data_IF_590442376685
#
_entry.id   IF_590442376685
#
_cell.length_a   1.000
_cell.length_b   1.000
_cell.length_c   1.000
_cell.angle_alpha   90.00
_cell.angle_beta   90.00
_cell.angle_gamma   90.00
#
_symmetry.space_group_name_H-M   'P 1'
#
loop_
_entity.id
_entity.type
_entity.pdbx_description
1 polymer ?
#
# COMPACT_ATOMS: atom_id res chain seq x y z
N UNK A 1 17.50 68.45 5.88
CA UNK A 1 17.01 67.31 6.80
C UNK A 1 16.23 67.33 7.25
N UNK A 2 15.58 65.84 6.94
CA UNK A 2 14.77 65.11 7.32
C UNK A 2 14.87 63.62 6.67
N UNK A 3 15.19 62.58 7.28
CA UNK A 3 14.77 61.40 7.16
C UNK A 3 14.03 60.76 7.65
N UNK A 4 13.01 59.70 7.38
CA UNK A 4 12.38 58.99 7.48
C UNK A 4 12.06 57.47 6.65
N UNK A 5 13.04 56.71 6.64
CA UNK A 5 12.77 55.61 7.46
C UNK A 5 11.53 54.36 6.48
N UNK A 6 12.34 53.22 5.92
CA UNK A 6 11.38 51.81 5.52
C UNK A 6 10.80 51.21 6.81
N UNK A 7 9.72 50.78 6.49
CA UNK A 7 9.45 48.80 6.85
C UNK A 7 8.11 48.87 6.01
N UNK A 8 7.75 48.21 5.44
CA UNK A 8 8.14 46.40 5.23
C UNK A 8 6.87 45.82 4.58
N UNK A 9 6.99 44.92 3.58
CA UNK A 9 5.68 43.93 3.37
C UNK A 9 6.39 42.94 3.14
N UNK A 10 5.63 41.75 3.97
CA UNK A 10 5.96 40.63 4.68
C UNK A 10 5.05 39.39 3.37
N UNK A 11 5.96 38.08 3.28
CA UNK A 11 6.17 37.10 1.85
C UNK A 11 4.74 36.29 2.59
N UNK A 12 4.29 35.80 1.60
CA UNK A 12 3.50 34.45 1.89
C UNK A 12 3.55 34.14 -0.07
N UNK A 13 3.68 32.74 -0.27
CA UNK A 13 3.74 31.60 0.21
C UNK A 13 4.53 30.59 -0.88
N UNK A 14 5.38 29.81 -0.58
CA UNK A 14 6.53 28.95 -1.64
C UNK A 14 4.85 27.51 -2.58
N UNK A 15 4.68 27.90 -4.23
CA UNK A 15 4.56 26.68 -4.57
C UNK A 15 5.53 25.83 -5.21
N UNK A 16 5.48 24.93 -4.28
CA UNK A 16 6.51 23.56 -4.93
C UNK A 16 6.02 22.62 -5.23
N UNK A 17 5.57 22.47 -6.71
CA UNK A 17 5.02 21.26 -7.65
C UNK A 17 6.20 20.36 -7.33
N UNK A 18 5.73 19.43 -6.47
CA UNK A 18 6.59 18.03 -6.63
C UNK A 18 5.87 17.26 -7.64
N UNK A 19 6.97 17.01 -8.57
CA UNK A 19 6.13 16.15 -9.96
C UNK A 19 7.25 14.74 -9.51
N UNK A 20 6.76 13.97 -8.94
CA UNK A 20 7.03 12.79 -8.75
C UNK A 20 7.51 11.84 -10.04
N UNK A 21 8.13 11.86 -10.60
CA UNK A 21 8.37 10.68 -11.80
C UNK A 21 8.84 9.51 -11.60
N UNK A 22 8.00 8.61 -11.91
CA UNK A 22 8.27 7.17 -11.25
C UNK A 22 9.31 6.83 -12.82
N UNK A 23 10.05 6.04 -12.78
CA UNK A 23 11.19 5.68 -13.45
C UNK A 23 11.07 4.44 -13.17
N UNK A 24 10.49 3.53 -13.84
CA UNK A 24 10.42 1.75 -13.95
C UNK A 24 11.68 1.34 -14.83
N UNK A 25 12.55 1.26 -14.73
CA UNK A 25 14.08 0.54 -15.27
C UNK A 25 13.65 -0.91 -15.08
N UNK A 26 12.86 -1.57 -15.92
CA UNK A 26 12.83 -3.55 -15.87
C UNK A 26 14.11 -4.14 -16.50
N UNK A 27 15.00 -4.53 -15.86
CA UNK A 27 15.81 -5.67 -15.84
C UNK A 27 15.27 -6.95 -15.05
N UNK A 28 14.77 -7.69 -15.70
CA UNK A 28 15.08 -9.24 -15.18
C UNK A 28 14.41 -10.37 -15.45
N UNK A 29 15.69 -11.63 -15.76
CA UNK A 29 14.99 -12.54 -16.50
C UNK A 29 15.11 -13.65 -15.44
N UNK A 30 13.64 -14.14 -14.25
CA UNK A 30 13.42 -14.89 -13.46
C UNK A 30 12.22 -14.41 -13.49
N UNK A 31 11.31 -15.30 -12.99
CA UNK A 31 9.78 -15.22 -12.67
C UNK A 31 9.76 -14.74 -11.48
N UNK A 32 9.54 -13.61 -10.70
CA UNK A 32 9.78 -13.31 -9.48
C UNK A 32 8.31 -13.30 -9.10
N UNK A 33 7.83 -12.83 -8.16
CA UNK A 33 5.91 -12.84 -7.45
C UNK A 33 5.26 -12.67 -8.91
N UNK A 34 3.96 -12.99 -8.56
CA UNK A 34 2.99 -12.31 -10.15
C UNK A 34 2.93 -10.42 -10.02
N UNK A 35 3.24 -10.16 -11.04
CA UNK A 35 2.76 -8.38 -11.32
C UNK A 35 1.90 -8.07 -10.27
N UNK A 36 0.95 -8.94 -10.16
CA UNK A 36 -0.02 -8.18 -9.27
C UNK A 36 0.07 -7.76 -7.79
N UNK A 37 0.98 -9.02 -7.09
CA UNK A 37 1.50 -8.99 -5.88
C UNK A 37 2.08 -7.99 -5.67
N UNK A 38 1.61 -7.13 -4.48
CA UNK A 38 2.79 -6.13 -3.54
C UNK A 38 4.07 -6.87 -3.44
N UNK A 39 4.94 -5.91 -3.45
CA UNK A 39 6.18 -6.29 -2.83
C UNK A 39 6.68 -5.42 -2.03
N UNK A 40 7.53 -5.53 -1.33
CA UNK A 40 7.90 -4.66 0.20
C UNK A 40 8.99 -3.76 -0.33
N UNK A 41 8.61 -2.24 -0.11
CA UNK A 41 9.20 -1.04 -0.89
C UNK A 41 8.65 -0.50 -1.81
N UNK A 42 7.16 -1.12 -2.79
CA UNK A 42 6.72 -1.27 -3.67
C UNK A 42 4.97 -0.44 -2.94
N UNK A 43 4.60 0.46 -3.72
CA UNK A 43 3.08 0.79 -3.32
C UNK A 43 2.25 0.51 -5.06
N UNK A 44 1.05 0.23 -4.67
CA UNK A 44 0.24 -0.83 -5.80
C UNK A 44 -1.38 0.26 -5.77
N UNK A 45 -1.40 0.84 -6.74
CA UNK A 45 -2.89 1.64 -6.61
C UNK A 45 -4.41 0.67 -6.54
N UNK A 46 -4.97 0.96 -6.18
CA UNK A 46 -6.44 0.31 -6.40
C UNK A 46 -6.97 0.37 -7.69
N UNK A 47 -7.93 -0.29 -8.43
CA UNK A 47 -8.52 -0.27 -9.60
C UNK A 47 -9.11 1.26 -9.73
N UNK A 48 -9.73 1.80 -8.77
CA UNK A 48 -10.36 3.08 -8.89
C UNK A 48 -9.84 4.16 -9.42
N UNK A 49 -8.39 4.10 -8.55
CA UNK A 49 -7.26 5.02 -8.20
C UNK A 49 -7.59 6.19 -6.68
N UNK A 50 -8.45 5.31 -5.94
CA UNK A 50 -8.55 6.55 -5.26
C UNK A 50 -7.66 5.75 -3.60
N UNK A 51 -7.23 4.54 -3.30
CA UNK A 51 -6.75 4.32 -2.65
C UNK A 51 -5.23 3.29 -3.08
N UNK A 52 -4.12 3.56 -2.26
CA UNK A 52 -2.96 3.15 -2.39
C UNK A 52 -2.68 1.95 -1.40
N UNK A 53 -2.14 0.70 -1.75
CA UNK A 53 -1.69 0.03 -0.88
C UNK A 53 -0.54 -0.25 -1.37
N UNK A 54 0.24 -0.26 0.46
CA UNK A 54 1.92 -0.64 0.43
C UNK A 54 2.23 -1.86 1.98
N UNK A 55 3.21 -1.76 2.09
CA UNK A 55 3.97 -2.38 3.30
C UNK A 55 4.80 -0.98 4.06
N UNK A 56 3.93 -1.15 5.58
CA UNK A 56 5.08 -0.22 6.51
C UNK A 56 5.37 -1.81 6.86
N UNK A 57 6.49 -1.45 7.72
CA UNK A 57 7.70 -2.51 8.19
C UNK A 57 7.95 -2.12 9.91
N UNK A 58 8.58 -2.82 10.05
CA UNK A 58 9.00 -2.63 11.66
C UNK A 58 10.03 -3.62 11.81
N UNK A 59 10.88 -3.91 12.64
CA UNK A 59 12.78 -4.32 13.08
C UNK A 59 11.99 -4.97 14.49
N UNK A 60 11.66 -6.13 15.31
CA UNK A 60 11.18 -6.36 16.00
C UNK A 60 12.22 -7.83 16.52
N UNK A 61 13.02 -7.95 17.83
CA UNK A 61 13.61 -9.17 18.38
C UNK A 61 15.08 -9.69 16.81
N UNK A 62 14.99 -8.40 16.24
CA UNK A 62 16.16 -8.74 14.75
C UNK A 62 15.38 -9.73 14.09
N UNK A 63 13.78 -8.80 13.86
CA UNK A 63 13.40 -9.85 12.39
C UNK A 63 12.53 -8.55 11.47
N UNK A 64 12.59 -8.44 10.48
CA UNK A 64 12.26 -7.47 9.88
C UNK A 64 10.65 -7.80 9.42
N UNK A 65 9.57 -7.07 10.47
CA UNK A 65 8.50 -7.31 10.07
C UNK A 65 7.61 -6.79 9.39
N UNK A 66 6.49 -6.74 8.12
CA UNK A 66 5.63 -5.92 7.20
C UNK A 66 4.42 -6.33 7.94
N UNK A 67 4.02 -4.67 7.53
CA UNK A 67 2.36 -5.28 7.50
C UNK A 67 1.84 -4.16 6.53
N UNK A 68 0.29 -4.62 5.49
CA UNK A 68 0.19 -4.08 4.63
C UNK A 68 -0.84 -2.69 5.34
N UNK A 69 -0.65 -1.75 4.51
CA UNK A 69 -1.99 -0.35 4.85
C UNK A 69 -2.43 -0.01 3.42
N UNK A 70 -4.08 0.40 3.63
CA UNK A 70 -4.27 1.26 2.74
C UNK A 70 -4.37 2.78 2.93
N UNK A 71 -3.86 3.46 2.04
CA UNK A 71 -3.75 5.18 1.86
C UNK A 71 -5.02 5.30 1.21
N UNK A 72 -5.23 6.76 1.51
CA UNK A 72 -6.35 7.67 0.42
C UNK A 72 -5.44 8.00 -0.81
N UNK A 73 -5.81 9.11 -1.54
CA UNK A 73 -5.59 9.96 -1.82
C UNK A 73 -4.64 11.00 -1.84
N UNK A 74 -4.98 11.71 -0.45
CA UNK A 74 -4.47 12.37 0.56
C UNK A 74 -2.85 11.76 1.11
N UNK A 75 -2.62 10.36 0.38
CA UNK A 75 -1.70 9.70 1.45
C UNK A 75 -1.94 9.27 2.89
N UNK A 76 -3.48 9.85 3.44
CA UNK A 76 -3.66 9.07 4.66
C UNK A 76 -4.19 8.13 4.72
N UNK A 77 -3.19 7.33 5.85
CA UNK A 77 -3.56 5.50 6.58
C UNK A 77 -5.18 5.78 7.12
N UNK A 78 -6.12 5.01 6.04
CA UNK A 78 -7.09 4.98 6.24
C UNK A 78 -7.77 3.46 6.45
N UNK A 79 -6.73 2.41 6.62
CA UNK A 79 -6.63 1.32 7.57
C UNK A 79 -5.22 0.48 7.36
N UNK A 80 -5.14 -0.04 8.80
CA UNK A 80 -3.79 -0.69 8.85
C UNK A 80 -4.00 -2.19 8.95
N UNK A 81 -3.18 -3.06 8.76
CA UNK A 81 -3.25 -4.35 9.43
C UNK A 81 -2.88 -4.55 10.89
N UNK A 82 -3.57 -5.42 11.58
CA UNK A 82 -2.93 -5.83 13.28
C UNK A 82 -2.10 -6.63 13.10
N UNK A 83 -1.84 -7.38 12.16
CA UNK A 83 -1.04 -8.80 11.67
C UNK A 83 0.57 -8.15 11.56
N UNK A 84 1.55 -8.64 12.14
CA UNK A 84 3.34 -8.95 11.55
C UNK A 84 3.66 -9.72 11.02
N UNK A 85 3.83 -9.46 9.59
CA UNK A 85 4.07 -10.46 8.41
C UNK A 85 5.60 -11.02 8.52
N UNK A 86 6.25 -11.92 8.93
CA UNK A 86 7.47 -11.96 8.66
C UNK A 86 7.88 -12.50 7.30
N UNK A 87 8.28 -11.55 6.46
CA UNK A 87 8.18 -12.01 4.53
C UNK A 87 9.39 -12.81 4.67
N UNK A 88 10.34 -13.07 5.30
CA UNK A 88 11.83 -13.71 4.74
C UNK A 88 10.78 -15.57 5.44
N UNK A 89 9.85 -15.84 6.14
CA UNK A 89 9.61 -16.86 6.19
C UNK A 89 8.07 -17.39 5.79
N UNK A 90 7.07 -16.27 6.12
CA UNK A 90 5.60 -16.56 5.92
C UNK A 90 5.52 -15.22 5.30
N UNK A 91 5.27 -15.03 4.01
CA UNK A 91 5.36 -14.58 3.08
C UNK A 91 3.69 -14.07 2.94
N UNK A 92 2.92 -12.72 3.34
CA UNK A 92 2.03 -12.68 2.39
C UNK A 92 1.72 -12.18 1.40
N UNK A 93 0.96 -12.54 0.52
CA UNK A 93 0.68 -11.81 -0.79
C UNK A 93 -0.63 -10.94 -0.26
N UNK A 94 0.04 -9.69 -1.00
CA UNK A 94 -1.26 -8.13 -0.76
C UNK A 94 -1.85 -8.12 -2.58
N UNK A 95 -2.96 -8.13 -2.85
CA UNK A 95 -3.60 -8.04 -3.99
C UNK A 95 -4.05 -7.04 -4.19
N UNK A 96 -4.74 -6.05 -4.86
CA UNK A 96 -6.31 -5.58 -4.74
C UNK A 96 -6.51 -6.14 -6.21
N UNK A 97 -7.81 -6.50 -5.20
CA UNK A 97 -9.03 -6.96 -6.74
C UNK A 97 -9.07 -6.63 -7.81
N UNK A 98 -9.27 -6.86 -8.88
CA UNK A 98 -9.60 -6.10 -10.21
C UNK A 98 -10.97 -5.89 -10.18
N UNK A 99 -10.89 -4.17 -10.85
CA UNK A 99 -12.44 -3.84 -10.85
C UNK A 99 -13.41 -3.47 -8.97
N UNK A 100 -12.60 -3.74 -8.45
CA UNK A 100 -13.08 -3.31 -6.92
C UNK A 100 -12.21 -2.82 -5.77
N UNK A 101 -12.65 -2.07 -5.11
CA UNK A 101 -11.37 -1.58 -3.93
C UNK A 101 -11.48 -2.29 -2.63
N UNK A 102 -11.26 -3.93 -2.96
CA UNK A 102 -10.77 -4.69 -2.16
C UNK A 102 -9.43 -5.22 -2.12
N UNK A 103 -9.08 -5.15 -1.16
CA UNK A 103 -7.32 -5.89 -0.87
C UNK A 103 -7.67 -7.33 -0.02
N UNK A 104 -6.58 -7.96 -1.04
CA UNK A 104 -6.76 -9.55 -0.49
C UNK A 104 -5.15 -9.61 0.42
N UNK A 105 -5.42 -10.27 1.65
CA UNK A 105 -3.85 -10.87 2.15
C UNK A 105 -4.28 -12.01 1.45
N UNK A 106 -3.09 -12.86 1.07
CA UNK A 106 -3.02 -14.31 0.94
C UNK A 106 -1.94 -15.14 2.08
N UNK A 107 -1.70 -15.48 3.20
CA UNK A 107 -0.94 -15.93 3.90
C UNK A 107 -1.34 -17.63 4.20
N UNK A 108 -0.57 -18.46 4.14
CA UNK A 108 -0.19 -19.70 4.12
C UNK A 108 -0.20 -20.03 5.78
N UNK A 109 -0.10 -18.96 6.52
CA UNK A 109 -0.01 -19.12 7.77
C UNK A 109 -1.20 -18.84 8.83
N UNK A 110 -1.64 -17.68 8.58
CA UNK A 110 -2.78 -17.90 9.33
C UNK A 110 -4.50 -17.24 8.50
N UNK A 111 -4.09 -18.01 7.07
CA UNK A 111 -5.23 -18.25 6.37
C UNK A 111 -5.54 -16.75 5.35
N UNK A 112 -6.23 -17.12 4.56
CA UNK A 112 -6.41 -15.72 3.00
C UNK A 112 -7.94 -14.80 4.07
N UNK A 113 -7.48 -13.78 3.62
CA UNK A 113 -8.69 -12.55 4.03
C UNK A 113 -8.87 -11.41 3.37
N UNK A 114 -9.74 -10.72 3.35
CA UNK A 114 -9.97 -9.59 2.52
C UNK A 114 -10.12 -8.35 3.11
N UNK A 115 -10.17 -7.09 2.77
CA UNK A 115 -10.20 -5.78 3.59
C UNK A 115 -10.86 -4.88 2.77
N UNK A 116 -12.15 -4.93 2.87
CA UNK A 116 -13.35 -4.25 2.15
C UNK A 116 -14.00 -2.75 2.90
N UNK A 117 -14.66 -2.25 2.09
CA UNK A 117 -15.34 -1.22 3.05
C UNK A 117 -16.56 -1.77 3.28
N UNK A 118 -17.46 -1.69 4.35
CA UNK A 118 -18.44 -1.70 4.88
C UNK A 118 -18.99 -0.81 5.67
N UNK A 119 -20.01 0.46 5.08
CA UNK A 119 -20.72 1.42 5.86
C UNK A 119 -19.77 2.80 6.20
N UNK A 120 -18.38 2.76 5.21
CA UNK A 120 -17.43 3.86 4.96
C UNK A 120 -16.30 3.43 5.75
N UNK A 121 -16.51 1.93 7.08
CA UNK A 121 -15.14 1.44 7.19
C UNK A 121 -14.63 0.24 6.41
N UNK A 122 -13.26 0.39 6.57
CA UNK A 122 -12.51 -0.59 6.21
C UNK A 122 -12.36 -1.44 7.14
N UNK A 123 -12.97 -2.70 6.64
CA UNK A 123 -12.87 -4.30 7.42
C UNK A 123 -12.01 -5.20 7.11
N UNK A 124 -11.19 -6.09 7.67
CA UNK A 124 -10.76 -7.06 7.28
C UNK A 124 -11.55 -8.22 8.12
N UNK A 125 -12.25 -9.06 6.60
CA UNK A 125 -12.81 -9.78 6.77
C UNK A 125 -12.42 -11.50 6.27
N UNK A 126 -12.09 -12.18 7.77
CA UNK A 126 -11.50 -13.45 7.53
C UNK A 126 -12.00 -14.87 6.97
N UNK A 127 -13.79 -14.69 7.07
CA UNK A 127 -14.15 -15.82 7.52
C UNK A 127 -14.86 -15.98 5.89
N UNK A 128 -13.75 -15.54 4.53
CA UNK A 128 -14.65 -15.46 3.49
C UNK A 128 -14.20 -16.96 2.56
N UNK A 129 -15.65 -17.53 2.04
CA UNK A 129 -15.60 -18.65 1.79
C UNK A 129 -14.63 -19.08 0.00
N UNK A 130 -14.04 -18.10 -0.27
CA UNK A 130 -14.02 -18.34 -1.85
C UNK A 130 -12.99 -16.86 -2.67
N UNK A 131 -11.78 -17.66 -3.02
CA UNK A 131 -10.99 -16.44 -3.44
C UNK A 131 -11.54 -16.47 -4.74
N UNK A 132 -11.91 -15.20 -5.52
CA UNK A 132 -12.15 -14.15 -6.36
C UNK A 132 -11.04 -15.62 -8.01
N UNK A 133 -11.49 -15.96 -8.90
CA UNK A 133 -10.34 -16.55 -9.54
C UNK A 133 -9.25 -15.83 -10.05
N UNK A 134 -9.29 -14.86 -10.32
CA UNK A 134 -7.87 -14.27 -10.99
C UNK A 134 -6.65 -14.30 -9.59
N UNK A 135 -7.25 -14.07 -8.55
CA UNK A 135 -6.56 -14.10 -7.08
C UNK A 135 -6.00 -15.53 -7.14
N UNK A 136 -7.01 -16.08 -6.93
CA UNK A 136 -7.11 -17.95 -7.25
C UNK A 136 -6.50 -18.76 -7.89
N UNK A 137 -6.01 -17.83 -8.89
CA UNK A 137 -4.94 -18.28 -9.86
C UNK A 137 -3.24 -18.11 -9.42
N UNK A 138 -3.34 -16.65 -8.96
CA UNK A 138 -1.87 -16.48 -8.51
C UNK A 138 -1.94 -16.84 -7.16
N UNK A 139 -2.62 -17.33 -6.22
CA UNK A 139 -2.17 -18.41 -5.16
C UNK A 139 -2.03 -19.60 -5.37
N UNK A 140 -2.76 -20.62 -6.32
CA UNK A 140 -2.31 -21.24 -7.41
C UNK A 140 -0.84 -21.43 -7.45
N UNK A 141 -0.37 -19.92 -7.72
CA UNK A 141 1.29 -20.38 -8.33
C UNK A 141 1.98 -20.13 -7.47
N UNK A 142 1.83 -19.52 -6.28
CA UNK A 142 3.03 -19.18 -5.12
C UNK A 142 3.52 -20.77 -4.65
#
# INVERSE_FOLDING_TARGET
MRRVITVGAILAGVAVVVLAVVIAVAVATAPGPDAAVLVDGESRTSSSGQYTAEFFSEDSDGQHLVYPVIKDRAGIVVWSDDERYLQSAHPVGVIWQEDADVLWLLSSDIGNSRVVQVDGEWTKDRDQATLPPDIAEIEGGR
#
